data_IF_020892186495
#
_entry.id   IF_020892186495
#
_cell.length_a   1.000
_cell.length_b   1.000
_cell.length_c   1.000
_cell.angle_alpha   90.00
_cell.angle_beta   90.00
_cell.angle_gamma   90.00
#
_symmetry.space_group_name_H-M   'P 1'
#
loop_
_entity.id
_entity.type
_entity.pdbx_description
1 polymer ?
#
# COMPACT_ATOMS: atom_id res chain seq x y z
N UNK A 1 -22.63 27.67 -16.93
CA UNK A 1 -22.53 26.05 -16.23
C UNK A 1 -23.74 25.72 -15.63
N UNK A 2 -24.21 24.81 -15.19
CA UNK A 2 -25.92 24.99 -14.66
C UNK A 2 -24.77 23.79 -13.37
N UNK A 3 -24.96 24.98 -12.21
CA UNK A 3 -24.46 24.12 -10.71
C UNK A 3 -25.22 23.13 -10.09
N UNK A 4 -26.47 22.76 -10.70
CA UNK A 4 -26.95 22.45 -9.54
C UNK A 4 -27.58 21.17 -9.79
N UNK A 5 -27.05 20.74 -10.86
CA UNK A 5 -27.44 19.40 -11.51
C UNK A 5 -26.45 18.77 -12.59
N UNK A 6 -25.50 17.76 -11.90
CA UNK A 6 -23.99 17.78 -12.17
C UNK A 6 -24.20 16.50 -12.13
N UNK A 7 -23.94 15.40 -12.83
CA UNK A 7 -23.87 13.88 -13.01
C UNK A 7 -22.37 13.74 -12.47
N UNK A 8 -21.75 13.18 -11.41
CA UNK A 8 -20.41 12.58 -11.01
C UNK A 8 -19.75 11.26 -11.84
N UNK A 9 -19.40 11.71 -13.37
CA UNK A 9 -18.71 10.54 -14.00
C UNK A 9 -17.58 9.66 -13.74
N UNK A 10 -16.78 10.16 -13.17
CA UNK A 10 -15.69 9.23 -12.51
C UNK A 10 -14.64 9.90 -11.81
N UNK A 11 -13.82 9.41 -10.63
CA UNK A 11 -13.22 10.06 -9.85
C UNK A 11 -11.42 9.57 -10.86
N UNK A 12 -10.59 10.48 -11.04
CA UNK A 12 -9.67 10.39 -12.05
C UNK A 12 -8.45 9.97 -11.19
N UNK A 13 -8.04 10.62 -10.13
CA UNK A 13 -7.46 10.17 -9.31
C UNK A 13 -7.58 10.93 -7.89
N UNK A 14 -6.27 9.96 -6.93
CA UNK A 14 -6.29 10.93 -5.73
C UNK A 14 -4.64 10.98 -5.48
N UNK A 15 -4.53 12.25 -4.84
CA UNK A 15 -3.55 12.49 -4.53
C UNK A 15 -2.92 12.73 -2.82
N UNK A 16 -1.93 12.08 -2.24
CA UNK A 16 -1.61 12.66 -0.97
C UNK A 16 -0.37 13.83 -1.21
N UNK A 17 -0.09 14.80 -0.30
CA UNK A 17 0.65 15.54 -0.06
C UNK A 17 1.11 15.81 1.21
N UNK A 18 2.50 16.12 1.05
CA UNK A 18 3.07 16.46 2.78
C UNK A 18 2.61 17.44 2.99
N UNK A 19 2.33 17.62 4.87
CA UNK A 19 1.82 19.12 5.02
C UNK A 19 2.93 20.20 5.10
N UNK A 20 3.98 20.12 4.98
CA UNK A 20 5.51 20.50 5.08
C UNK A 20 5.80 21.56 4.26
N UNK A 21 5.34 20.75 3.25
CA UNK A 21 6.00 21.32 1.81
C UNK A 21 5.24 21.25 0.54
N UNK A 22 4.33 20.38 0.67
CA UNK A 22 3.44 20.49 -0.27
C UNK A 22 3.43 19.62 -1.51
N UNK A 23 4.85 18.51 -1.47
CA UNK A 23 5.51 17.54 -2.20
C UNK A 23 4.40 16.34 -2.41
N UNK A 24 4.32 15.73 -3.33
CA UNK A 24 3.33 14.50 -3.63
C UNK A 24 4.22 13.33 -3.05
N UNK A 25 3.39 12.99 -2.00
CA UNK A 25 3.93 11.56 -1.31
C UNK A 25 3.59 10.29 -2.04
N UNK A 26 2.49 10.44 -2.69
CA UNK A 26 1.65 9.21 -3.32
C UNK A 26 0.51 9.54 -4.51
N UNK A 27 -0.41 8.74 -5.14
CA UNK A 27 -0.71 8.88 -6.29
C UNK A 27 -1.95 7.98 -6.90
N UNK A 28 -2.87 7.79 -6.36
CA UNK A 28 -3.91 6.89 -6.85
C UNK A 28 -4.85 7.07 -7.93
N UNK A 29 -4.83 6.11 -9.20
CA UNK A 29 -5.67 6.73 -10.51
C UNK A 29 -6.33 5.06 -10.80
N UNK A 30 -6.32 4.26 -9.75
CA UNK A 30 -7.48 2.97 -10.64
C UNK A 30 -8.47 2.78 -9.10
N UNK A 31 -9.01 3.67 -9.19
CA UNK A 31 -10.20 3.71 -7.86
C UNK A 31 -11.31 3.28 -8.14
N UNK A 32 -11.89 2.14 -7.26
CA UNK A 32 -13.19 1.88 -7.63
C UNK A 32 -13.76 1.82 -6.52
N UNK A 33 -15.06 2.62 -5.84
CA UNK A 33 -16.02 2.09 -5.19
C UNK A 33 -15.77 3.59 -4.66
N UNK A 34 -15.49 4.63 -4.90
CA UNK A 34 -15.15 5.43 -4.14
C UNK A 34 -16.30 6.35 -3.75
N UNK A 35 -16.60 6.75 -2.38
CA UNK A 35 -17.61 7.55 -1.79
C UNK A 35 -16.74 8.18 -0.49
N UNK A 36 -17.51 9.76 -0.21
CA UNK A 36 -17.52 10.50 0.37
C UNK A 36 -18.84 11.11 1.70
N UNK A 37 -18.15 10.30 2.86
CA UNK A 37 -19.18 10.47 4.01
C UNK A 37 -18.94 11.76 4.76
N UNK A 38 -20.44 12.12 5.33
CA UNK A 38 -20.06 13.12 6.19
C UNK A 38 -21.41 12.73 6.97
N UNK A 39 -20.83 13.56 8.65
CA UNK A 39 -21.83 13.12 10.14
C UNK A 39 -21.96 13.89 10.83
N UNK A 40 -22.70 14.42 11.34
CA UNK A 40 -22.63 15.05 12.63
C UNK A 40 -23.77 14.43 13.49
N UNK A 41 -23.39 14.28 15.10
CA UNK A 41 -23.45 13.87 15.99
C UNK A 41 -24.93 14.97 16.18
N UNK A 42 -26.18 14.55 16.40
CA UNK A 42 -27.17 15.26 17.01
C UNK A 42 -27.48 15.08 17.87
N UNK A 43 -27.89 16.41 19.36
CA UNK A 43 -28.49 16.06 20.44
C UNK A 43 -30.09 16.79 20.37
N UNK A 44 -30.95 15.98 20.69
CA UNK A 44 -32.50 16.54 20.28
C UNK A 44 -32.41 16.75 22.02
N UNK A 45 -33.02 18.49 22.33
CA UNK A 45 -33.68 19.34 23.00
C UNK A 45 -35.15 19.15 23.20
N UNK A 46 -35.67 19.01 24.70
CA UNK A 46 -36.91 18.36 24.28
C UNK A 46 -37.55 19.21 25.46
N UNK A 47 -39.01 19.59 25.38
CA UNK A 47 -39.59 20.45 26.43
C UNK A 47 -40.18 18.88 27.96
N UNK A 48 -40.80 19.48 28.55
CA UNK A 48 -41.17 18.88 29.59
C UNK A 48 -42.42 17.67 29.58
N UNK A 49 -42.75 17.82 28.08
CA UNK A 49 -43.65 16.65 27.43
C UNK A 49 -43.48 15.97 26.79
N UNK A 50 -41.86 16.16 26.52
CA UNK A 50 -41.03 15.25 25.53
C UNK A 50 -40.87 15.78 23.80
N UNK A 51 -41.72 16.50 23.67
CA UNK A 51 -41.98 17.39 22.51
C UNK A 51 -40.66 18.10 22.18
N UNK A 52 -40.38 18.00 20.95
CA UNK A 52 -38.50 18.48 20.26
C UNK A 52 -38.56 20.01 20.11
N UNK A 53 -38.08 20.69 20.48
CA UNK A 53 -37.68 22.04 20.96
C UNK A 53 -36.89 22.37 19.63
N UNK A 54 -35.74 21.76 20.04
CA UNK A 54 -35.05 21.99 18.46
C UNK A 54 -33.60 20.80 18.42
N UNK A 55 -32.82 20.48 17.69
CA UNK A 55 -31.52 20.18 17.71
C UNK A 55 -30.04 20.27 17.66
N UNK A 56 -29.44 20.23 18.33
CA UNK A 56 -27.85 20.98 18.38
C UNK A 56 -27.51 19.73 17.23
N UNK A 57 -26.66 20.26 16.55
CA UNK A 57 -25.30 19.26 15.87
C UNK A 57 -23.96 20.02 16.43
N UNK A 58 -23.04 18.97 16.70
CA UNK A 58 -21.90 18.73 17.24
C UNK A 58 -20.81 17.84 16.31
N UNK A 59 -19.64 17.96 16.37
CA UNK A 59 -18.84 16.89 16.22
C UNK A 59 -19.04 16.94 14.64
N UNK A 60 -18.90 17.27 13.55
CA UNK A 60 -19.10 17.11 11.84
C UNK A 60 -17.77 15.90 11.79
N UNK A 61 -17.74 15.08 10.84
CA UNK A 61 -17.04 14.16 10.63
C UNK A 61 -17.03 14.56 8.92
N UNK A 62 -15.87 13.89 8.73
CA UNK A 62 -15.59 13.58 7.13
C UNK A 62 -14.81 12.18 7.04
N UNK A 63 -15.34 11.39 6.34
CA UNK A 63 -14.61 10.44 5.44
C UNK A 63 -14.50 10.13 3.97
N UNK A 64 -13.18 9.61 3.40
CA UNK A 64 -13.56 9.26 1.96
C UNK A 64 -13.14 7.90 2.34
N UNK A 65 -13.95 6.76 1.59
CA UNK A 65 -13.36 5.72 1.38
C UNK A 65 -13.08 5.11 -0.08
N UNK A 66 -12.55 4.15 -0.15
CA UNK A 66 -12.09 3.85 -2.03
C UNK A 66 -11.09 2.30 -1.37
N UNK A 67 -11.52 1.53 -3.35
CA UNK A 67 -10.93 0.59 -3.52
C UNK A 67 -9.71 0.46 -4.35
N UNK A 68 -8.59 0.53 -3.89
CA UNK A 68 -7.53 0.48 -5.21
C UNK A 68 -7.12 -0.93 -5.91
N UNK A 69 -7.43 -1.24 -7.56
CA UNK A 69 -7.60 -2.02 -8.17
C UNK A 69 -6.22 -2.60 -7.98
N UNK A 70 -4.94 -1.89 -7.40
CA UNK A 70 -3.57 -2.16 -7.99
C UNK A 70 -3.16 -2.31 -6.87
N UNK A 71 -2.36 -3.37 -6.27
CA UNK A 71 -1.10 -3.12 -5.27
C UNK A 71 -0.40 -1.57 -5.61
N UNK A 72 -0.26 -0.69 -4.64
CA UNK A 72 0.36 0.08 -4.65
C UNK A 72 1.29 0.42 -3.46
N UNK A 73 2.43 0.35 -3.81
CA UNK A 73 3.69 0.78 -2.60
C UNK A 73 3.67 1.67 -1.95
N UNK A 74 3.45 2.64 -2.88
CA UNK A 74 3.23 4.45 -1.88
C UNK A 74 1.64 4.12 -1.24
N UNK A 75 0.80 3.00 -1.09
CA UNK A 75 -0.35 3.39 -0.25
C UNK A 75 -0.41 2.47 1.02
N UNK A 76 0.46 1.81 0.83
CA UNK A 76 1.01 0.51 1.95
C UNK A 76 1.86 1.08 2.48
N UNK A 77 2.71 2.10 2.10
CA UNK A 77 3.58 3.17 2.93
C UNK A 77 2.98 4.15 4.00
N UNK A 78 2.15 4.96 3.25
CA UNK A 78 1.10 5.49 3.82
C UNK A 78 0.29 4.98 5.26
N UNK A 79 -0.31 3.66 4.89
CA UNK A 79 -1.02 2.76 5.66
C UNK A 79 0.08 2.51 7.20
N UNK A 80 0.74 1.83 6.85
CA UNK A 80 1.83 1.79 7.86
C UNK A 80 2.67 2.90 8.62
N UNK A 81 2.47 4.34 7.92
CA UNK A 81 3.29 5.50 8.32
C UNK A 81 4.94 5.27 8.51
N UNK A 82 5.14 4.56 7.18
CA UNK A 82 6.86 4.15 6.66
C UNK A 82 6.99 5.16 5.66
N UNK A 83 8.50 4.72 6.03
CA UNK A 83 9.24 5.10 4.72
C UNK A 83 9.35 4.26 3.56
N UNK A 84 9.31 4.70 2.05
CA UNK A 84 9.66 3.65 1.25
C UNK A 84 11.23 4.05 1.18
N UNK A 85 11.79 2.73 1.04
CA UNK A 85 13.10 2.19 0.93
C UNK A 85 13.58 2.46 -0.60
N UNK A 86 14.25 2.81 -1.31
CA UNK A 86 14.74 2.44 -2.59
C UNK A 86 16.12 2.06 -2.74
N UNK A 87 16.32 0.90 -3.50
CA UNK A 87 17.47 0.62 -3.00
C UNK A 87 18.40 1.16 -4.31
N UNK A 88 19.75 0.95 -4.12
CA UNK A 88 20.33 1.76 -5.26
C UNK A 88 21.92 1.33 -5.36
N UNK A 89 22.93 0.96 -6.22
CA UNK A 89 24.06 1.08 -5.91
C UNK A 89 25.19 1.21 -5.05
N UNK A 90 24.74 2.31 -4.17
CA UNK A 90 25.32 2.20 -2.88
C UNK A 90 24.74 2.34 -1.47
N UNK A 91 23.14 1.81 -1.92
CA UNK A 91 22.33 0.91 -0.56
C UNK A 91 22.21 0.13 -1.26
N UNK A 92 22.15 -1.00 -1.26
CA UNK A 92 21.52 -2.55 -1.63
C UNK A 92 20.47 -2.64 -0.74
N UNK A 93 19.15 -2.99 -1.00
CA UNK A 93 18.15 -3.82 -0.05
C UNK A 93 18.72 -5.72 -0.61
N UNK A 94 18.80 -6.23 1.08
CA UNK A 94 18.78 -7.56 1.15
C UNK A 94 17.13 -7.82 0.90
N UNK A 95 17.08 -9.08 -0.19
CA UNK A 95 16.19 -9.59 -1.04
C UNK A 95 15.55 -11.80 -0.42
N UNK A 96 15.36 -12.11 0.24
CA UNK A 96 15.21 -13.23 0.33
C UNK A 96 14.75 -13.75 -1.21
N UNK A 97 14.80 -14.98 -1.37
CA UNK A 97 14.54 -15.83 -2.31
C UNK A 97 14.31 -17.22 -2.48
N UNK A 98 13.74 -17.35 -2.91
CA UNK A 98 13.49 -19.20 -2.86
C UNK A 98 13.82 -19.70 -4.56
N UNK A 99 14.42 -21.03 -4.83
CA UNK A 99 14.88 -21.67 -5.99
C UNK A 99 14.40 -23.09 -5.91
N UNK A 100 14.08 -23.65 -6.75
CA UNK A 100 13.74 -24.41 -7.18
C UNK A 100 14.41 -25.43 -8.32
N UNK A 101 15.31 -25.56 -8.50
CA UNK A 101 16.63 -26.21 -9.04
C UNK A 101 16.88 -27.14 -9.41
N UNK A 102 16.81 -27.56 -10.70
CA UNK A 102 17.37 -28.91 -11.55
C UNK A 102 18.83 -29.22 -11.67
N UNK A 103 19.77 -30.49 -10.77
CA UNK A 103 20.83 -31.34 -10.57
C UNK A 103 21.47 -31.21 -11.91
N UNK A 104 21.98 -30.61 -12.52
CA UNK A 104 23.12 -31.05 -13.78
C UNK A 104 24.38 -31.60 -13.49
N UNK A 105 24.79 -32.85 -13.67
CA UNK A 105 26.15 -33.19 -13.32
C UNK A 105 26.98 -32.80 -11.80
N UNK A 106 26.05 -33.00 -11.09
CA UNK A 106 26.45 -32.58 -9.66
C UNK A 106 26.56 -31.86 -8.74
N UNK A 107 25.66 -30.63 -9.72
CA UNK A 107 25.43 -29.08 -9.37
C UNK A 107 24.41 -28.37 -9.90
N UNK A 108 24.45 -27.45 -8.81
CA UNK A 108 23.31 -26.42 -9.43
C UNK A 108 24.15 -25.07 -9.15
N UNK A 109 23.28 -23.81 -10.35
CA UNK A 109 23.93 -22.77 -10.34
C UNK A 109 22.30 -21.75 -9.97
N UNK A 110 22.87 -20.99 -8.83
CA UNK A 110 21.50 -20.01 -8.08
C UNK A 110 21.91 -19.12 -9.51
N UNK A 111 21.02 -17.95 -9.08
CA UNK A 111 20.66 -17.07 -10.25
C UNK A 111 20.99 -16.08 -9.89
N UNK A 112 21.02 -15.50 -8.28
CA UNK A 112 21.93 -14.57 -7.94
C UNK A 112 23.08 -14.62 -7.11
N UNK A 113 23.94 -14.03 -6.73
CA UNK A 113 25.23 -14.04 -5.65
C UNK A 113 24.63 -13.97 -4.32
N UNK A 114 24.61 -15.09 -3.40
CA UNK A 114 24.35 -15.14 -1.94
C UNK A 114 25.11 -14.01 -1.13
N UNK A 115 24.18 -13.13 -0.43
CA UNK A 115 24.89 -12.10 0.23
C UNK A 115 25.34 -12.94 1.87
N UNK A 116 24.52 -13.83 2.10
CA UNK A 116 25.04 -14.84 3.56
C UNK A 116 25.10 -15.92 3.22
N UNK A 117 25.45 -16.92 4.18
CA UNK A 117 26.16 -18.80 3.78
C UNK A 117 24.79 -19.25 3.72
N UNK A 118 24.61 -20.26 2.87
CA UNK A 118 23.28 -20.86 2.77
C UNK A 118 24.01 -22.16 3.78
N UNK A 119 23.30 -22.75 4.44
CA UNK A 119 23.22 -23.47 5.94
C UNK A 119 22.33 -24.59 5.00
N UNK A 120 21.10 -24.88 4.78
CA UNK A 120 20.56 -25.73 4.37
C UNK A 120 20.28 -25.83 2.85
N UNK A 121 20.17 -26.58 2.25
CA UNK A 121 19.45 -27.14 1.04
C UNK A 121 18.54 -28.72 1.36
N UNK A 122 17.65 -28.63 0.14
CA UNK A 122 16.62 -29.58 0.61
C UNK A 122 16.54 -30.89 -0.99
N UNK A 123 16.13 -31.77 -0.88
CA UNK A 123 15.75 -32.55 -2.20
C UNK A 123 14.37 -32.42 -2.39
N UNK A 124 13.86 -32.25 -3.31
CA UNK A 124 12.42 -32.29 -3.59
C UNK A 124 12.11 -33.65 -4.29
N UNK A 125 11.12 -34.37 -3.56
CA UNK A 125 10.45 -35.11 -3.73
C UNK A 125 8.78 -35.48 -3.56
N UNK A 126 8.32 -35.30 -5.10
CA UNK A 126 6.79 -35.00 -5.26
C UNK A 126 6.04 -34.00 -5.17
N UNK A 127 7.26 -33.01 -5.02
CA UNK A 127 7.16 -31.53 -4.74
C UNK A 127 7.05 -31.51 -3.30
N UNK A 128 7.54 -32.41 -2.55
CA UNK A 128 7.76 -31.79 -1.05
C UNK A 128 8.80 -31.54 -0.71
N UNK A 129 9.78 -30.82 0.16
CA UNK A 129 11.11 -30.88 0.94
C UNK A 129 10.95 -32.38 1.56
N UNK A 130 11.74 -32.94 1.02
CA UNK A 130 12.18 -34.08 1.70
C UNK A 130 13.69 -34.56 2.42
N UNK A 131 14.63 -34.17 1.66
CA UNK A 131 16.26 -35.00 2.92
C UNK A 131 16.88 -33.53 2.73
N UNK A 132 17.04 -33.19 3.51
CA UNK A 132 17.62 -31.84 4.41
C UNK A 132 19.20 -31.89 4.05
N UNK A 133 20.38 -31.63 3.06
CA UNK A 133 21.43 -31.53 3.61
C UNK A 133 22.11 -30.15 3.96
N UNK A 134 23.26 -30.46 4.63
CA UNK A 134 24.06 -29.19 5.53
C UNK A 134 25.28 -28.24 4.55
N UNK A 135 25.54 -27.35 5.17
CA UNK A 135 26.47 -26.68 3.89
C UNK A 135 28.18 -28.06 5.04
N UNK A 136 29.03 -28.05 3.87
CA UNK A 136 30.09 -28.95 4.68
C UNK A 136 31.35 -27.81 3.69
N UNK A 137 32.45 -28.13 4.14
CA UNK A 137 33.48 -27.83 3.46
C UNK A 137 33.84 -28.43 2.06
N UNK A 138 33.62 -29.23 1.51
CA UNK A 138 33.24 -30.34 0.27
C UNK A 138 32.25 -30.97 0.33
N UNK A 139 31.60 -31.25 -0.85
CA UNK A 139 30.24 -32.13 -1.09
C UNK A 139 30.50 -33.70 -0.49
N UNK A 140 29.35 -34.51 0.20
CA UNK A 140 30.25 -35.87 0.60
C UNK A 140 28.51 -36.36 0.20
N UNK A 141 28.09 -37.28 0.82
CA UNK A 141 27.05 -37.94 0.83
C UNK A 141 25.55 -37.45 1.23
N UNK A 142 26.09 -36.45 2.88
CA UNK A 142 24.97 -35.42 3.40
C UNK A 142 25.42 -34.15 3.27
N UNK A 143 26.46 -33.41 3.20
CA UNK A 143 26.86 -31.92 2.74
C UNK A 143 26.91 -32.23 1.62
N UNK A 144 26.34 -30.59 1.05
CA UNK A 144 26.85 -29.90 -0.12
C UNK A 144 27.99 -28.93 0.08
N UNK A 145 28.94 -28.61 -1.04
CA UNK A 145 29.67 -27.46 -1.05
C UNK A 145 29.17 -26.31 -1.85
N UNK A 146 29.45 -25.00 -1.38
CA UNK A 146 29.24 -24.13 -2.38
C UNK A 146 30.66 -23.13 -2.86
N UNK A 147 30.29 -22.55 -3.79
CA UNK A 147 31.81 -21.77 -4.21
C UNK A 147 30.86 -20.39 -5.33
N UNK A 148 30.44 -19.00 -4.54
CA UNK A 148 30.34 -18.34 -5.90
C UNK A 148 28.52 -18.45 -5.48
N UNK A 149 28.48 -19.09 -6.64
CA UNK A 149 26.87 -18.81 -7.11
C UNK A 149 26.94 -20.53 -7.69
N UNK A 150 27.69 -21.58 -7.49
CA UNK A 150 27.49 -22.77 -7.71
C UNK A 150 27.30 -23.85 -6.62
N UNK A 151 26.28 -24.57 -6.22
CA UNK A 151 26.37 -25.03 -4.96
C UNK A 151 26.59 -26.78 -6.07
N UNK A 152 27.66 -27.50 -5.62
CA UNK A 152 27.85 -28.86 -5.83
C UNK A 152 27.18 -29.95 -4.91
N UNK A 153 26.20 -30.51 -5.18
CA UNK A 153 24.74 -31.28 -4.48
C UNK A 153 25.61 -32.47 -3.92
N UNK A 154 25.03 -33.10 -2.70
CA UNK A 154 25.72 -34.28 -2.38
C UNK A 154 25.55 -35.22 -3.24
N UNK A 155 26.58 -36.58 -3.26
CA UNK A 155 26.90 -37.42 -3.87
C UNK A 155 26.02 -37.87 -4.24
N UNK A 156 25.81 -38.54 -5.60
CA UNK A 156 24.45 -39.21 -6.08
C UNK A 156 22.89 -38.86 -5.98
N UNK A 157 22.99 -37.63 -5.65
CA UNK A 157 21.47 -36.81 -5.65
C UNK A 157 21.40 -36.07 -7.19
N UNK A 158 20.39 -36.73 -7.32
CA UNK A 158 19.41 -35.99 -8.69
C UNK A 158 18.00 -35.22 -8.35
N UNK A 159 17.76 -34.78 -9.67
CA UNK A 159 16.25 -34.17 -9.25
C UNK A 159 16.21 -32.65 -9.19
N UNK A 160 15.39 -32.05 -8.41
CA UNK A 160 15.28 -30.95 -7.87
C UNK A 160 15.62 -30.73 -6.58
N UNK A 161 16.24 -29.64 -6.35
CA UNK A 161 16.80 -28.97 -5.20
C UNK A 161 16.06 -27.98 -4.70
N UNK A 162 15.61 -27.47 -3.88
CA UNK A 162 15.05 -26.50 -2.75
C UNK A 162 16.38 -25.65 -2.33
N UNK A 163 16.46 -24.45 -2.51
CA UNK A 163 17.29 -23.89 -1.89
C UNK A 163 16.86 -22.15 -1.65
N UNK A 164 16.97 -21.68 0.02
CA UNK A 164 16.35 -20.46 0.22
C UNK A 164 17.91 -19.52 0.66
N UNK A 165 17.36 -18.57 0.57
CA UNK A 165 18.70 -17.78 -0.13
C UNK A 165 18.58 -15.86 0.15
N UNK A 166 19.32 -15.18 0.52
CA UNK A 166 19.41 -13.71 0.68
C UNK A 166 20.17 -13.34 -0.48
N UNK A 167 20.05 -12.31 -1.10
CA UNK A 167 20.88 -11.93 -1.97
C UNK A 167 20.48 -10.26 -2.31
N UNK A 168 21.55 -9.12 -1.99
CA UNK A 168 21.85 -7.85 -2.26
C UNK A 168 21.43 -7.23 -3.60
N UNK A 169 20.64 -6.54 -3.59
CA UNK A 169 19.71 -5.62 -5.31
C UNK A 169 19.73 -4.67 -4.81
N UNK A 170 20.27 -3.82 -5.85
CA UNK A 170 20.08 -2.68 -6.19
C UNK A 170 18.80 -1.80 -6.72
N UNK A 171 17.65 -2.83 -7.52
CA UNK A 171 16.88 -2.50 -7.90
C UNK A 171 15.43 -3.41 -7.19
N UNK A 172 15.11 -2.61 -5.87
CA UNK A 172 14.52 -3.18 -4.72
C UNK A 172 13.49 -2.09 -4.13
N UNK A 173 12.55 -2.79 -4.00
CA UNK A 173 11.58 -1.38 -2.52
C UNK A 173 11.01 -2.40 -1.72
N UNK A 174 11.75 -1.46 -0.76
CA UNK A 174 11.10 -2.22 0.85
C UNK A 174 10.31 -1.10 1.54
N UNK A 175 9.22 -1.17 2.29
CA UNK A 175 8.47 -0.92 3.17
C UNK A 175 8.55 -1.88 4.45
N UNK A 176 8.59 -1.17 5.41
CA UNK A 176 8.43 -1.58 7.20
C UNK A 176 7.05 -1.29 7.86
N UNK A 177 6.10 -2.47 8.26
CA UNK A 177 5.51 -2.25 8.77
C UNK A 177 6.01 -2.54 10.10
N UNK A 178 6.19 -1.33 11.07
CA UNK A 178 6.40 -0.88 12.91
C UNK A 178 5.88 -0.70 13.15
N UNK A 179 5.46 -1.70 14.47
CA UNK A 179 5.30 -1.84 15.82
C UNK A 179 4.63 -0.34 16.32
N UNK A 180 5.89 0.58 15.79
CA UNK A 180 5.86 2.16 17.03
C UNK A 180 5.55 2.94 15.57
N UNK A 181 5.54 2.67 14.53
CA UNK A 181 4.99 3.62 13.44
C UNK A 181 3.84 3.58 13.11
N UNK A 182 2.98 4.65 13.39
CA UNK A 182 1.35 4.66 13.04
C UNK A 182 1.31 5.87 11.68
N UNK A 183 0.18 6.07 10.80
CA UNK A 183 0.01 7.00 9.57
C UNK A 183 0.07 8.37 10.57
N UNK A 184 0.97 9.34 9.41
CA UNK A 184 1.28 10.84 9.87
C UNK A 184 0.13 11.52 8.58
N UNK A 185 -0.67 12.63 9.40
CA UNK A 185 -1.69 13.21 9.01
C UNK A 185 -0.89 14.00 7.36
N UNK A 186 -2.38 14.18 6.26
CA UNK A 186 -1.19 14.36 4.69
C UNK A 186 -2.95 15.13 3.93
N UNK A 187 -2.32 15.98 3.36
CA UNK A 187 -2.87 16.48 2.67
C UNK A 187 -3.66 15.83 1.22
N UNK A 188 -5.23 16.24 1.48
CA UNK A 188 -6.15 15.45 0.18
C UNK A 188 -6.40 15.87 -1.14
N UNK A 189 -6.42 15.70 -1.95
CA UNK A 189 -6.52 16.23 -3.38
C UNK A 189 -7.42 15.01 -4.03
N UNK A 190 -8.86 15.10 -4.57
CA UNK A 190 -9.30 13.98 -4.97
C UNK A 190 -9.65 14.91 -6.32
N UNK A 191 -9.65 14.47 -7.65
CA UNK A 191 -9.96 14.79 -9.01
C UNK A 191 -10.98 14.28 -9.44
N UNK A 192 -11.39 14.52 -9.73
CA UNK A 192 -13.36 14.05 -10.29
C UNK A 192 -13.35 14.92 -12.08
N UNK A 193 -14.58 13.94 -12.77
CA UNK A 193 -15.00 14.41 -13.98
C UNK A 193 -16.58 14.55 -13.65
N UNK A 194 -17.33 15.94 -13.61
CA UNK A 194 -18.37 16.14 -13.79
C UNK A 194 -19.30 16.36 -15.23
N UNK A 195 -19.89 15.42 -15.57
CA UNK A 195 -20.91 15.78 -16.72
C UNK A 195 -22.12 16.91 -16.54
N UNK A 196 -22.50 17.80 -17.45
CA UNK A 196 -24.13 18.51 -17.68
C UNK A 196 -25.11 17.31 -17.68
N UNK A 197 -25.94 17.35 -17.05
CA UNK A 197 -27.21 16.31 -17.31
C UNK A 197 -27.74 16.64 -18.93
N UNK A 198 -27.54 17.87 -19.14
CA UNK A 198 -28.98 18.21 -20.10
C UNK A 198 -27.69 18.23 -21.80
N UNK A 199 -26.53 17.81 -21.30
CA UNK A 199 -25.16 17.89 -22.78
C UNK A 199 -23.86 17.00 -21.91
N UNK A 200 -24.18 15.35 -22.03
CA UNK A 200 -23.00 14.63 -21.98
C UNK A 200 -21.80 15.18 -22.37
N UNK A 201 -21.55 15.69 -23.51
CA UNK A 201 -20.05 16.02 -24.31
C UNK A 201 -20.18 17.47 -23.64
N UNK A 202 -20.69 17.90 -22.57
CA UNK A 202 -19.61 19.32 -21.81
C UNK A 202 -19.56 18.48 -20.33
N UNK A 203 -17.78 18.65 -20.24
CA UNK A 203 -17.16 18.21 -18.81
C UNK A 203 -16.81 18.88 -17.89
N UNK A 204 -17.13 19.06 -16.25
CA UNK A 204 -16.56 19.80 -15.53
C UNK A 204 -15.32 19.42 -15.04
N UNK A 205 -13.92 20.13 -14.40
CA UNK A 205 -13.14 19.42 -13.77
C UNK A 205 -13.62 19.42 -12.50
N UNK A 206 -13.78 18.89 -11.10
CA UNK A 206 -13.77 18.97 -10.19
C UNK A 206 -12.67 18.57 -9.10
N UNK A 207 -12.64 19.10 -8.25
CA UNK A 207 -11.50 18.61 -7.29
C UNK A 207 -12.09 18.73 -5.48
N UNK A 208 -11.64 17.92 -4.97
CA UNK A 208 -12.44 17.77 -3.72
C UNK A 208 -10.78 18.06 -2.88
N UNK A 209 -10.38 19.12 -1.52
CA UNK A 209 -9.57 19.33 -1.44
C UNK A 209 -9.80 19.21 -0.17
N UNK A 210 -8.75 17.97 0.90
CA UNK A 210 -8.80 18.11 2.63
C UNK A 210 -7.55 18.59 2.55
N UNK A 211 -7.70 19.64 3.64
CA UNK A 211 -6.30 20.06 3.59
C UNK A 211 -5.46 19.29 4.70
N UNK A 212 -5.68 18.71 5.64
CA UNK A 212 -5.46 17.59 6.76
C UNK A 212 -6.49 15.94 6.54
N UNK A 213 -5.73 15.37 6.20
CA UNK A 213 -6.69 13.93 6.33
C UNK A 213 -5.63 12.61 6.87
N UNK A 214 -6.24 11.82 7.98
CA UNK A 214 -5.40 10.27 7.98
C UNK A 214 -6.03 9.65 7.90
N UNK A 215 -4.85 8.65 7.09
CA UNK A 215 -5.14 7.57 6.69
C UNK A 215 -6.15 6.25 7.92
N UNK A 216 -7.09 6.04 8.00
CA UNK A 216 -7.26 5.33 9.25
C UNK A 216 -6.70 3.39 8.82
N UNK A 217 -5.81 3.57 10.04
CA UNK A 217 -4.84 1.93 10.34
C UNK A 217 -5.83 1.36 11.48
N UNK A 218 -6.52 1.05 11.89
CA UNK A 218 -7.72 0.81 12.51
C UNK A 218 -7.81 -1.02 11.72
N UNK A 219 -8.43 -0.88 10.23
CA UNK A 219 -8.20 -2.50 9.83
C UNK A 219 -7.58 -1.76 8.46
N UNK A 220 -6.81 -2.56 8.57
CA UNK A 220 -5.85 -2.53 6.84
C UNK A 220 -5.72 -3.69 6.13
N UNK A 221 -6.88 -4.09 5.34
CA UNK A 221 -6.74 -5.09 4.65
C UNK A 221 -6.47 -5.10 2.85
N UNK A 222 -5.10 -5.93 2.71
CA UNK A 222 -4.41 -6.33 1.66
C UNK A 222 -5.00 -7.32 1.27
N UNK A 223 -5.55 -7.69 -0.27
CA UNK A 223 -5.89 -8.93 -0.75
C UNK A 223 -4.80 -9.43 -1.58
N UNK A 224 -3.74 -10.46 -0.84
CA UNK A 224 -2.66 -10.63 -2.15
C UNK A 224 -3.35 -12.14 -3.06
N UNK A 225 -4.19 -11.49 -4.07
CA UNK A 225 -4.32 -12.44 -4.76
C UNK A 225 -4.26 -11.64 -6.50
N UNK A 226 -4.69 -12.07 -7.28
CA UNK A 226 -4.35 -11.34 -8.65
C UNK A 226 -5.63 -10.36 -9.20
N UNK A 227 -7.30 -10.79 -8.15
CA UNK A 227 -7.91 -9.90 -8.38
C UNK A 227 -8.32 -9.46 -6.84
N UNK A 228 -7.50 -8.77 -5.97
CA UNK A 228 -7.45 -8.31 -4.69
C UNK A 228 -7.38 -7.16 -4.74
N UNK A 229 -8.23 -6.14 -4.04
CA UNK A 229 -8.12 -4.78 -3.76
C UNK A 229 -7.88 -4.67 -2.60
N UNK A 230 -6.88 -3.23 -2.62
CA UNK A 230 -6.17 -2.56 -1.96
C UNK A 230 -7.40 -1.82 -1.59
N UNK A 231 -8.11 -2.07 -0.22
CA UNK A 231 -9.03 -1.24 0.54
C UNK A 231 -8.64 -0.33 1.02
N UNK A 232 -8.58 1.16 1.73
CA UNK A 232 -8.45 2.31 1.96
C UNK A 232 -9.36 3.33 2.42
N UNK A 233 -9.48 3.85 3.91
CA UNK A 233 -10.44 4.74 4.53
C UNK A 233 -9.26 6.35 4.73
N UNK A 234 -10.26 7.26 4.80
CA UNK A 234 -9.22 8.75 5.29
C UNK A 234 -10.05 9.26 5.91
N UNK A 235 -10.34 9.47 7.18
CA UNK A 235 -10.78 10.68 7.85
C UNK A 235 -10.07 11.88 7.95
N UNK A 236 -11.20 13.11 7.70
CA UNK A 236 -10.63 14.43 7.65
C UNK A 236 -10.76 15.12 8.54
N UNK A 237 -10.07 15.46 8.63
CA UNK A 237 -9.74 16.96 10.40
C UNK A 237 -9.34 18.33 9.69
N UNK A 238 -9.95 18.83 10.83
CA UNK A 238 -9.82 19.99 11.14
C UNK A 238 -8.15 20.38 10.91
N UNK A 239 -7.73 21.46 10.39
CA UNK A 239 -6.46 22.17 10.14
C UNK A 239 -6.39 22.76 11.41
N UNK A 240 -6.23 22.39 13.49
CA UNK A 240 -5.78 23.54 14.00
C UNK A 240 -4.48 23.98 14.11
N UNK A 241 -3.43 23.84 12.94
CA UNK A 241 -1.91 24.58 12.93
C UNK A 241 -2.74 25.99 11.88
N UNK A 242 -3.52 26.30 10.96
CA UNK A 242 -4.02 27.12 10.47
C UNK A 242 -5.06 27.74 10.68
N UNK A 243 -5.02 28.47 11.56
CA UNK A 243 -5.99 29.89 12.58
C UNK A 243 -7.05 30.27 11.18
N UNK A 244 -6.53 30.49 10.00
CA UNK A 244 -7.59 31.09 9.20
C UNK A 244 -8.51 30.88 8.76
N UNK A 245 -9.51 31.24 8.42
CA UNK A 245 -11.46 30.81 8.30
C UNK A 245 -11.35 29.41 7.54
N UNK A 246 -10.22 29.20 6.78
CA UNK A 246 -10.41 27.68 6.14
C UNK A 246 -9.75 26.70 6.60
N UNK A 247 -8.69 26.90 7.57
CA UNK A 247 -8.50 26.39 8.72
C UNK A 247 -9.75 24.69 9.71
N UNK A 248 -10.54 25.64 9.33
CA UNK A 248 -11.63 25.36 9.88
C UNK A 248 -12.27 23.72 9.04
N UNK A 249 -12.09 24.05 8.13
CA UNK A 249 -12.76 23.19 6.50
C UNK A 249 -12.42 21.96 6.88
N UNK A 250 -13.14 21.01 6.64
CA UNK A 250 -12.46 19.12 6.67
C UNK A 250 -12.68 19.35 5.26
N UNK A 251 -13.18 19.63 4.31
CA UNK A 251 -12.49 19.81 2.84
C UNK A 251 -13.44 20.53 2.32
N UNK A 252 -13.57 21.12 0.99
CA UNK A 252 -13.86 21.71 0.24
C UNK A 252 -13.99 21.27 -1.14
N UNK A 253 -15.13 21.46 -1.95
CA UNK A 253 -15.48 21.02 -3.52
C UNK A 253 -15.52 21.80 -4.08
N UNK A 254 -14.38 21.73 -5.07
CA UNK A 254 -14.27 23.15 -6.44
C UNK A 254 -14.89 22.63 -7.58
N UNK A 255 -15.35 22.89 -8.32
CA UNK A 255 -16.04 22.41 -9.56
C UNK A 255 -15.47 23.94 -10.57
N UNK A 256 -14.07 23.04 -11.60
CA UNK A 256 -14.18 24.53 -12.69
C UNK A 256 -14.93 23.98 -14.28
N UNK A 257 -14.90 25.09 -14.95
CA UNK A 257 -15.18 25.09 -16.64
C UNK A 257 -13.89 24.45 -16.96
#
# INVERSE_FOLDING_TARGET
MNVNELILDKVRSLIFTDLADGSVIGRLTKLEEPSLQTAAEGEDITDAQGALITKLFRAKTGKFTANNSLFSVDLLALQYGADKELASESDKIIVPIEEILTVENGKITLSHMPSSEIRHIYKLESGQLATKYTLGAAASETEFSISDQEITVPTGITGKIYVEYEYESANAVRVKNSAEKFPEAVGVKIFAIFKDMCNENVKYAGTIVARRGKIDSSAIETALTGTGKHSFSIDFMKDYCDDSVDGADLFSVIIAE
#
